data_IF_704654167071
#
_entry.id   IF_704654167071
#
_cell.length_a   1.000
_cell.length_b   1.000
_cell.length_c   1.000
_cell.angle_alpha   90.00
_cell.angle_beta   90.00
_cell.angle_gamma   90.00
#
_symmetry.space_group_name_H-M   'P 1'
#
loop_
_entity.id
_entity.type
_entity.pdbx_description
1 polymer ?
#
# COMPACT_ATOMS: atom_id res chain seq x y z
N UNK A 1 -22.20 -53.20 -17.38
CA UNK A 1 -22.27 -52.96 -16.37
C UNK A 1 -21.17 -52.12 -16.12
N UNK A 2 -21.11 -50.95 -15.37
CA UNK A 2 -20.04 -49.98 -15.50
C UNK A 2 -19.17 -49.91 -14.25
N UNK A 3 -18.42 -50.42 -13.47
CA UNK A 3 -17.49 -50.46 -12.11
C UNK A 3 -17.57 -49.24 -12.03
N UNK A 4 -18.10 -48.49 -11.31
CA UNK A 4 -17.55 -46.89 -9.91
C UNK A 4 -16.16 -46.90 -10.14
N UNK A 5 -15.45 -45.98 -10.09
CA UNK A 5 -13.51 -45.85 -9.80
C UNK A 5 -13.79 -45.56 -8.38
N UNK A 6 -13.32 -46.82 -6.94
CA UNK A 6 -13.22 -46.70 -5.97
C UNK A 6 -12.20 -45.46 -5.55
N UNK A 7 -13.08 -44.19 -4.82
CA UNK A 7 -11.83 -43.12 -4.51
C UNK A 7 -10.80 -43.65 -3.69
N UNK A 8 -9.81 -43.45 -4.20
CA UNK A 8 -8.47 -43.66 -3.20
C UNK A 8 -8.56 -42.98 -2.13
N UNK A 9 -8.10 -43.53 -1.18
CA UNK A 9 -8.17 -43.20 0.07
C UNK A 9 -6.67 -42.19 0.02
N UNK A 10 -6.56 -40.87 0.72
CA UNK A 10 -5.86 -40.00 0.29
C UNK A 10 -4.32 -40.44 1.83
N UNK A 11 -3.17 -41.07 1.16
CA UNK A 11 -2.12 -41.14 2.13
C UNK A 11 -2.37 -39.98 3.01
N UNK A 12 -2.39 -39.83 4.03
CA UNK A 12 -1.62 -38.44 4.95
C UNK A 12 -0.49 -38.91 4.68
N UNK A 13 -0.16 -38.64 4.00
CA UNK A 13 1.60 -38.57 4.35
C UNK A 13 2.59 -37.81 5.66
N UNK A 14 2.95 -38.88 6.32
CA UNK A 14 3.11 -39.21 7.54
C UNK A 14 4.05 -37.64 7.86
N UNK A 15 2.74 -36.95 8.50
CA UNK A 15 2.80 -35.55 9.34
C UNK A 15 4.31 -35.03 9.91
N UNK A 16 5.35 -34.79 8.87
CA UNK A 16 6.95 -34.42 8.96
C UNK A 16 6.24 -33.56 10.47
N UNK A 17 7.79 -33.91 11.44
CA UNK A 17 7.61 -33.05 12.81
C UNK A 17 7.85 -31.81 13.01
N UNK A 18 6.59 -30.70 12.41
CA UNK A 18 6.82 -29.49 12.71
C UNK A 18 7.38 -29.05 13.60
N UNK A 19 7.97 -28.43 13.71
CA UNK A 19 8.46 -27.32 15.03
C UNK A 19 7.48 -26.59 15.66
N UNK A 20 6.84 -26.97 16.57
CA UNK A 20 5.82 -25.85 17.10
C UNK A 20 5.83 -24.84 16.70
N UNK A 21 4.69 -23.97 16.18
CA UNK A 21 5.01 -22.03 15.74
C UNK A 21 3.90 -21.45 16.05
N UNK A 22 4.49 -20.21 16.79
CA UNK A 22 3.44 -19.22 16.82
C UNK A 22 2.83 -18.43 15.97
N UNK A 23 1.70 -17.93 16.42
CA UNK A 23 1.14 -17.25 14.74
C UNK A 23 0.74 -15.93 16.03
N UNK A 24 0.54 -14.77 14.82
CA UNK A 24 0.43 -13.57 15.42
C UNK A 24 -0.92 -13.05 13.77
N UNK A 25 -1.27 -12.40 14.58
CA UNK A 25 -2.74 -11.04 13.20
C UNK A 25 -2.54 -10.01 13.34
N UNK A 26 -2.14 -9.44 12.57
CA UNK A 26 -2.04 -7.51 12.47
C UNK A 26 -3.21 -7.44 11.73
N UNK A 27 -4.45 -6.61 11.86
CA UNK A 27 -5.46 -6.20 11.25
C UNK A 27 -4.90 -4.63 11.18
N UNK A 28 -5.26 -3.87 10.41
CA UNK A 28 -5.38 -2.66 10.17
C UNK A 28 -6.82 -2.08 10.38
N UNK A 29 -7.68 -1.21 10.83
CA UNK A 29 -9.33 -1.45 11.40
C UNK A 29 -9.88 0.09 11.73
N UNK A 30 -10.86 0.75 10.87
CA UNK A 30 -11.62 1.51 11.31
C UNK A 30 -10.39 2.99 10.70
N UNK A 31 -10.52 3.69 11.20
CA UNK A 31 -9.89 4.99 10.36
C UNK A 31 -8.32 4.84 10.59
N UNK A 32 -7.86 4.25 11.92
CA UNK A 32 -6.94 4.93 12.81
C UNK A 32 -6.62 3.43 14.11
N UNK A 33 -6.93 2.68 13.91
CA UNK A 33 -6.66 1.57 14.70
C UNK A 33 -5.72 0.28 14.68
N UNK A 34 -4.45 0.24 14.74
CA UNK A 34 -3.76 -0.85 14.56
C UNK A 34 -4.50 -2.36 15.59
N UNK A 35 -4.54 -3.65 15.06
CA UNK A 35 -4.65 -4.80 15.66
C UNK A 35 -3.91 -5.43 15.55
N UNK A 36 -2.89 -6.44 16.90
CA UNK A 36 -2.32 -6.87 17.12
C UNK A 36 -3.19 -7.93 17.94
N UNK A 37 -3.43 -9.47 17.39
CA UNK A 37 -3.72 -10.48 18.20
C UNK A 37 -2.46 -11.58 17.99
N UNK A 38 -2.03 -12.35 19.35
CA UNK A 38 -1.44 -13.48 19.67
C UNK A 38 -0.01 -13.37 19.53
N UNK A 39 0.33 -12.32 19.07
CA UNK A 39 1.70 -11.63 19.49
C UNK A 39 2.40 -11.80 21.01
N UNK A 40 3.78 -11.89 21.07
CA UNK A 40 4.14 -12.15 22.52
C UNK A 40 4.08 -10.55 23.36
N UNK A 41 4.01 -10.49 24.53
CA UNK A 41 4.32 -9.29 25.15
C UNK A 41 4.89 -8.80 24.94
N UNK A 42 6.61 -8.43 24.55
CA UNK A 42 7.82 -8.66 24.50
C UNK A 42 7.53 -7.73 22.92
N UNK A 43 7.23 -8.13 22.22
CA UNK A 43 6.97 -7.50 20.72
C UNK A 43 6.07 -6.45 20.64
N UNK A 44 5.06 -6.75 21.54
CA UNK A 44 4.13 -6.15 21.45
C UNK A 44 4.53 -4.66 22.19
N UNK A 45 5.62 -4.42 23.44
CA UNK A 45 6.01 -3.69 23.79
C UNK A 45 7.45 -2.87 23.16
N UNK A 46 8.42 -3.53 22.54
CA UNK A 46 9.35 -2.99 21.44
C UNK A 46 8.55 -2.27 20.66
N UNK A 47 7.39 -2.22 19.75
CA UNK A 47 6.47 -1.78 18.82
C UNK A 47 6.20 -0.46 19.35
N UNK A 48 5.57 -0.30 20.70
CA UNK A 48 4.87 0.58 21.45
C UNK A 48 5.74 2.47 21.43
N UNK A 49 7.30 2.49 21.84
CA UNK A 49 8.32 3.68 21.31
C UNK A 49 8.02 3.41 20.01
N UNK A 50 8.32 3.01 19.35
CA UNK A 50 8.96 3.13 17.61
C UNK A 50 7.57 3.58 17.15
N UNK A 51 5.72 2.89 17.59
CA UNK A 51 5.09 4.18 17.34
C UNK A 51 4.89 5.36 17.79
N UNK A 52 5.08 5.81 18.99
CA UNK A 52 4.22 6.36 19.81
C UNK A 52 5.63 8.01 19.49
N UNK A 53 6.96 7.96 18.64
CA UNK A 53 7.48 9.13 18.18
C UNK A 53 8.17 9.48 19.30
N UNK A 54 9.11 10.86 19.28
CA UNK A 54 9.61 11.01 20.62
C UNK A 54 8.61 12.15 20.87
N UNK A 55 8.21 12.98 20.56
CA UNK A 55 6.83 13.59 21.13
C UNK A 55 5.56 13.09 21.64
N UNK A 56 5.82 11.88 21.71
CA UNK A 56 4.87 10.76 22.36
C UNK A 56 3.34 10.46 21.29
N UNK A 57 3.56 12.02 19.84
CA UNK A 57 2.34 12.16 19.18
C UNK A 57 1.76 10.54 19.11
N UNK A 58 2.07 9.61 17.84
CA UNK A 58 1.88 8.75 17.17
C UNK A 58 0.68 7.46 17.72
N UNK A 59 0.85 7.84 18.54
CA UNK A 59 -0.51 6.51 19.46
C UNK A 59 -0.77 6.84 20.59
N UNK A 60 -2.28 7.45 20.55
CA UNK A 60 -3.45 7.80 21.38
C UNK A 60 -3.78 7.28 22.34
N UNK A 61 -3.89 5.97 22.44
CA UNK A 61 -3.80 4.69 23.12
C UNK A 61 -3.10 3.61 23.09
N UNK A 62 -3.03 3.12 23.90
CA UNK A 62 -3.12 1.42 23.70
C UNK A 62 -3.30 0.75 24.42
N UNK A 63 -4.68 -0.16 23.91
CA UNK A 63 -5.23 -0.98 25.19
C UNK A 63 -5.16 -2.54 24.56
N UNK A 64 -3.77 -3.15 26.01
CA UNK A 64 -3.89 -4.48 26.10
C UNK A 64 -4.48 -5.41 27.20
N UNK A 65 -5.42 -6.27 26.18
CA UNK A 65 -6.27 -7.35 27.27
C UNK A 65 -5.94 -8.88 26.78
N UNK A 66 -6.62 -9.78 27.66
CA UNK A 66 -6.50 -11.01 26.88
C UNK A 66 -7.50 -11.41 26.90
N UNK A 67 -8.33 -12.10 25.91
CA UNK A 67 -9.46 -12.84 25.51
C UNK A 67 -9.98 -13.48 26.32
N UNK A 68 -11.01 -14.60 26.24
CA UNK A 68 -11.84 -15.49 27.23
C UNK A 68 -10.86 -16.87 26.59
N UNK A 69 -10.03 -17.02 25.33
CA UNK A 69 -9.57 -18.27 24.71
C UNK A 69 -8.00 -17.77 25.27
N UNK A 70 -7.40 -17.10 25.84
CA UNK A 70 -5.82 -16.89 25.85
C UNK A 70 -5.57 -15.77 25.25
N UNK A 71 -6.18 -15.05 24.28
CA UNK A 71 -5.75 -15.18 23.26
C UNK A 71 -4.87 -13.76 23.42
N UNK A 72 -3.71 -13.10 23.63
CA UNK A 72 -3.20 -12.09 23.88
C UNK A 72 -3.23 -10.72 23.01
N UNK A 73 -4.27 -9.27 23.21
CA UNK A 73 -4.31 -8.04 22.11
C UNK A 73 -3.71 -7.20 22.45
N UNK A 74 -3.78 -6.67 21.94
CA UNK A 74 -3.50 -5.09 21.61
C UNK A 74 -4.34 -4.35 20.53
N UNK A 75 -4.53 -3.11 21.15
CA UNK A 75 -5.05 -2.54 20.28
C UNK A 75 -4.86 -1.42 20.20
N UNK A 76 -4.27 -0.41 19.23
CA UNK A 76 -3.17 0.81 19.49
C UNK A 76 -4.00 2.05 18.48
N UNK A 77 -4.81 2.95 19.06
CA UNK A 77 -5.43 4.02 18.63
C UNK A 77 -4.27 5.18 18.00
N UNK A 78 -4.13 5.13 16.54
CA UNK A 78 -2.97 6.28 15.89
C UNK A 78 -3.62 7.55 16.31
N UNK A 79 -2.80 8.95 16.13
CA UNK A 79 -3.63 9.81 15.81
C UNK A 79 -3.73 10.08 14.31
N UNK A 80 -4.37 10.67 13.89
CA UNK A 80 -5.03 11.12 12.44
C UNK A 80 -5.35 9.80 12.02
N UNK A 81 -5.86 9.77 10.87
CA UNK A 81 -6.37 8.65 9.72
C UNK A 81 -5.40 8.15 8.25
N UNK A 82 -4.30 7.37 8.80
CA UNK A 82 -3.56 7.48 7.89
C UNK A 82 -3.84 6.70 6.87
N UNK A 83 -4.68 5.39 6.62
CA UNK A 83 -5.43 4.48 5.64
C UNK A 83 -6.95 5.37 4.85
N UNK A 84 -6.90 5.99 5.38
CA UNK A 84 -8.38 6.84 4.96
C UNK A 84 -8.33 7.73 3.46
N UNK A 85 -7.04 7.79 3.35
CA UNK A 85 -7.04 9.08 1.91
C UNK A 85 -6.79 7.82 0.81
N UNK A 86 -7.77 7.92 -0.33
CA UNK A 86 -7.53 7.38 -2.02
C UNK A 86 -6.17 7.28 -2.65
N UNK A 87 -5.43 8.17 -2.09
CA UNK A 87 -4.17 8.44 -2.75
C UNK A 87 -3.06 7.67 -1.83
N UNK A 88 -2.72 6.25 -2.23
CA UNK A 88 -1.44 6.10 -0.84
C UNK A 88 -0.60 6.73 -0.12
N UNK A 89 -1.18 7.35 1.29
CA UNK A 89 -0.69 8.29 2.15
C UNK A 89 0.83 7.39 2.37
N UNK A 90 2.20 8.39 2.21
CA UNK A 90 3.40 8.07 2.25
C UNK A 90 3.98 7.92 4.48
N UNK A 91 2.87 8.65 4.19
CA UNK A 91 2.59 8.09 5.99
C UNK A 91 2.69 6.48 6.61
N UNK A 92 1.26 6.10 5.48
CA UNK A 92 0.93 4.51 5.86
C UNK A 92 1.90 3.60 5.39
N UNK A 93 2.77 3.78 4.10
CA UNK A 93 3.91 3.14 3.47
C UNK A 93 4.89 2.84 4.87
N UNK A 94 5.38 4.01 5.73
CA UNK A 94 6.08 4.12 6.17
C UNK A 94 5.80 3.53 7.50
N UNK A 95 4.12 3.79 8.20
CA UNK A 95 3.86 2.65 9.34
C UNK A 95 4.41 1.00 8.89
N UNK A 96 3.41 0.80 7.76
CA UNK A 96 3.27 -0.59 7.32
C UNK A 96 5.12 -1.22 7.21
N UNK A 97 5.53 -0.71 6.92
CA UNK A 97 7.31 -0.99 6.69
C UNK A 97 7.88 -1.19 7.97
N UNK A 98 7.63 0.10 9.42
CA UNK A 98 8.02 0.00 10.33
C UNK A 98 7.38 -0.89 11.46
N UNK A 99 6.33 -1.42 10.86
CA UNK A 99 5.38 -2.46 11.41
C UNK A 99 5.21 -3.89 11.34
N UNK A 100 5.91 -3.88 9.83
CA UNK A 100 6.08 -4.94 9.35
C UNK A 100 7.64 -5.20 9.78
N UNK A 101 8.77 -4.51 10.07
CA UNK A 101 10.19 -4.70 9.98
C UNK A 101 10.06 -4.96 11.65
N UNK A 102 9.57 -4.06 12.24
CA UNK A 102 9.48 -4.64 13.89
C UNK A 102 9.06 -6.16 14.33
N UNK A 103 8.47 -6.26 13.57
CA UNK A 103 7.45 -8.21 13.20
C UNK A 103 8.72 -9.36 12.73
N UNK A 104 9.37 -8.67 11.67
CA UNK A 104 9.86 -9.06 10.98
C UNK A 104 11.51 -9.74 11.66
N UNK A 105 12.27 -8.57 12.04
CA UNK A 105 13.30 -8.58 13.77
C UNK A 105 12.90 -9.26 14.42
N UNK A 106 11.57 -9.60 15.09
CA UNK A 106 10.97 -10.71 16.19
C UNK A 106 11.02 -11.67 15.64
N UNK A 107 11.35 -12.36 14.38
CA UNK A 107 11.34 -13.27 13.35
C UNK A 107 9.78 -13.76 13.13
N UNK A 108 8.97 -12.73 13.26
CA UNK A 108 7.63 -13.20 12.35
C UNK A 108 7.74 -12.94 10.79
N UNK A 109 7.46 -14.33 10.35
CA UNK A 109 7.15 -13.89 8.98
C UNK A 109 6.38 -14.35 8.57
N UNK A 110 5.57 -12.78 7.54
CA UNK A 110 3.83 -12.90 7.18
C UNK A 110 4.11 -14.11 6.18
N UNK A 111 2.80 -14.20 6.29
CA UNK A 111 2.22 -15.44 5.66
C UNK A 111 1.05 -15.19 4.63
N UNK A 112 0.43 -15.36 3.66
CA UNK A 112 -0.16 -15.14 2.41
C UNK A 112 -1.58 -14.80 2.84
N UNK A 113 -1.96 -13.39 3.08
CA UNK A 113 -3.16 -12.95 3.59
C UNK A 113 -4.31 -13.55 3.68
N UNK A 114 -5.14 -13.69 4.28
CA UNK A 114 -6.57 -14.14 4.75
C UNK A 114 -7.04 -13.53 3.81
N UNK A 115 -8.18 -13.16 3.09
CA UNK A 115 -8.91 -12.22 3.09
C UNK A 115 -9.79 -11.56 4.08
N UNK A 116 -9.71 -10.12 4.26
CA UNK A 116 -9.80 -9.01 5.63
C UNK A 116 -11.07 -9.59 6.09
N UNK A 117 -11.49 -9.91 7.46
CA UNK A 117 -12.66 -10.51 7.90
C UNK A 117 -13.73 -9.62 7.90
N UNK A 118 -15.02 -10.00 7.41
CA UNK A 118 -16.10 -8.47 7.46
C UNK A 118 -16.48 -8.38 8.83
N UNK A 119 -15.48 -7.49 9.41
CA UNK A 119 -16.08 -6.68 11.06
C UNK A 119 -16.27 -5.56 11.18
N UNK A 120 -16.94 -4.91 12.28
CA UNK A 120 -16.93 -3.57 12.27
C UNK A 120 -15.97 -3.46 13.63
N UNK A 121 -15.39 -2.31 13.36
CA UNK A 121 -15.35 -1.27 12.14
C UNK A 121 -14.42 -2.32 11.18
N UNK A 122 -14.38 -1.65 9.76
CA UNK A 122 -13.89 -2.55 8.63
C UNK A 122 -12.66 -2.72 9.05
N UNK A 123 -12.02 -3.72 8.15
CA UNK A 123 -10.49 -4.36 8.18
C UNK A 123 -9.98 -4.06 6.98
N UNK A 124 -8.80 -3.19 6.82
CA UNK A 124 -8.70 -2.13 5.26
C UNK A 124 -7.08 -3.37 4.93
N UNK A 125 -6.46 -4.09 5.66
CA UNK A 125 -5.77 -4.86 5.70
C UNK A 125 -5.83 -6.09 6.99
N UNK A 126 -4.82 -7.33 7.19
CA UNK A 126 -5.48 -8.57 7.72
C UNK A 126 -3.85 -9.38 7.58
N UNK A 127 -2.91 -9.29 8.09
CA UNK A 127 -2.14 -10.19 7.58
C UNK A 127 -1.36 -10.86 8.97
N UNK A 128 -1.67 -12.41 8.54
CA UNK A 128 -1.34 -13.62 9.48
C UNK A 128 0.47 -13.65 9.46
N UNK A 129 1.11 -14.21 10.36
CA UNK A 129 2.26 -14.52 10.64
C UNK A 129 2.48 -15.30 11.66
N UNK A 130 3.59 -16.00 11.17
CA UNK A 130 4.33 -17.52 11.95
C UNK A 130 5.48 -17.32 12.36
N UNK A 131 5.75 -17.51 13.28
CA UNK A 131 6.83 -18.09 13.79
C UNK A 131 7.30 -18.94 15.00
N UNK A 132 8.87 -19.94 14.51
CA UNK A 132 9.08 -20.95 15.46
C UNK A 132 8.71 -20.75 16.72
N UNK A 133 8.48 -21.19 17.30
CA UNK A 133 8.55 -21.13 18.85
C UNK A 133 9.83 -21.40 19.28
N UNK A 134 10.53 -22.11 19.05
CA UNK A 134 12.33 -22.63 19.33
C UNK A 134 12.65 -22.04 17.88
N UNK A 135 13.43 -20.59 17.70
CA UNK A 135 13.70 -20.19 16.05
C UNK A 135 15.54 -20.89 16.54
N UNK A 136 16.08 -21.33 15.21
CA UNK A 136 17.68 -21.66 15.90
C UNK A 136 18.37 -20.39 16.28
N UNK A 137 19.21 -21.05 17.05
CA UNK A 137 20.12 -19.62 17.53
C UNK A 137 20.78 -18.82 16.72
N UNK A 138 21.21 -19.75 15.40
CA UNK A 138 21.91 -18.68 14.43
C UNK A 138 20.89 -18.68 13.18
N UNK A 139 19.59 -18.52 14.01
CA UNK A 139 18.39 -17.39 12.70
C UNK A 139 19.16 -16.15 12.25
N UNK A 140 19.63 -15.84 10.97
CA UNK A 140 19.98 -14.25 10.55
C UNK A 140 18.68 -13.50 11.48
N UNK A 141 19.26 -12.82 12.53
CA UNK A 141 18.38 -11.15 12.53
C UNK A 141 18.57 -10.19 11.75
N UNK A 142 17.16 -10.21 11.13
CA UNK A 142 17.17 -9.06 9.90
C UNK A 142 17.04 -7.96 10.69
N UNK A 143 17.96 -7.00 10.20
CA UNK A 143 18.77 -5.73 11.00
C UNK A 143 17.38 -4.69 10.91
N UNK A 144 16.95 -4.44 9.16
CA UNK A 144 16.57 -3.71 8.69
C UNK A 144 15.27 -4.18 7.70
N UNK A 145 14.46 -3.38 7.00
CA UNK A 145 13.77 -3.98 6.04
C UNK A 145 13.46 -2.58 5.50
N UNK A 146 13.14 -2.37 3.87
CA UNK A 146 12.58 -1.55 3.17
C UNK A 146 11.38 -1.65 2.27
N UNK A 147 11.00 -1.05 2.19
CA UNK A 147 9.20 -1.02 0.85
C UNK A 147 9.51 -0.21 -0.33
N UNK A 148 9.13 -0.63 -1.81
CA UNK A 148 8.85 -0.63 -2.94
C UNK A 148 7.29 -0.34 -2.67
N UNK A 149 6.27 0.45 -3.29
CA UNK A 149 5.05 0.95 -2.90
C UNK A 149 5.02 1.36 -4.59
N UNK A 150 3.18 1.03 -4.92
CA UNK A 150 2.81 1.91 -5.99
C UNK A 150 1.45 2.54 -5.82
N UNK A 151 1.86 3.58 -5.07
CA UNK A 151 0.42 3.84 -4.99
C UNK A 151 -0.60 4.46 -5.70
N UNK A 152 -0.41 4.40 -6.94
CA UNK A 152 -1.06 5.22 -8.00
C UNK A 152 -0.48 4.27 -9.41
N UNK A 153 -1.26 3.82 -10.23
CA UNK A 153 -0.56 3.25 -11.58
C UNK A 153 0.51 4.50 -12.22
N UNK A 154 0.52 5.39 -11.58
CA UNK A 154 1.89 6.17 -11.90
C UNK A 154 2.86 6.72 -10.95
N UNK A 155 2.66 6.16 -9.91
CA UNK A 155 3.98 6.73 -9.16
C UNK A 155 4.33 5.35 -8.73
N UNK A 156 5.94 5.13 -8.53
CA UNK A 156 6.36 4.31 -7.81
C UNK A 156 7.28 4.76 -5.93
N UNK A 157 7.26 4.23 -5.56
CA UNK A 157 7.65 4.88 -4.08
C UNK A 157 8.52 4.11 -3.46
N UNK A 158 9.66 4.48 -2.85
CA UNK A 158 10.64 3.64 -2.27
C UNK A 158 10.46 4.37 -0.78
N UNK A 159 10.59 3.27 0.56
CA UNK A 159 10.70 3.75 1.78
C UNK A 159 11.59 3.15 2.85
N UNK A 160 12.36 3.28 3.01
CA UNK A 160 13.21 3.32 4.08
C UNK A 160 15.01 2.78 3.28
N UNK A 161 15.06 2.71 2.46
CA UNK A 161 16.22 2.36 1.86
C UNK A 161 17.20 2.38 2.52
N UNK A 162 17.91 1.40 2.80
CA UNK A 162 19.42 2.13 3.81
C UNK A 162 20.05 3.39 2.66
N UNK A 163 20.85 4.11 3.19
CA UNK A 163 21.26 5.44 2.55
C UNK A 163 22.48 4.78 1.42
N UNK A 164 23.30 3.79 2.01
CA UNK A 164 24.46 3.00 1.47
C UNK A 164 23.88 2.41 -0.08
N UNK A 165 23.16 1.66 0.09
CA UNK A 165 22.26 1.13 -0.51
C UNK A 165 21.59 1.47 -2.36
N UNK A 166 20.34 3.24 -1.58
CA UNK A 166 19.63 4.40 -1.75
C UNK A 166 20.26 4.51 -3.28
N UNK A 167 21.69 4.99 -3.93
CA UNK A 167 21.87 5.15 -5.47
C UNK A 167 22.07 4.32 -6.46
N UNK A 168 21.79 3.06 -5.58
CA UNK A 168 22.18 1.78 -6.27
C UNK A 168 20.87 1.18 -6.86
N UNK A 169 19.29 1.57 -5.95
CA UNK A 169 18.29 0.86 -6.27
C UNK A 169 17.69 1.86 -6.85
N UNK A 170 17.81 3.21 -6.33
CA UNK A 170 17.06 4.32 -7.50
C UNK A 170 17.64 4.21 -8.51
N UNK A 171 19.19 3.64 -9.11
CA UNK A 171 19.48 3.86 -10.22
C UNK A 171 18.80 2.70 -11.08
N UNK A 172 18.68 1.16 -10.32
CA UNK A 172 18.16 0.47 -10.86
C UNK A 172 16.46 0.89 -11.38
N UNK A 173 15.60 1.53 -10.88
CA UNK A 173 14.23 2.24 -10.85
C UNK A 173 14.28 2.75 -11.83
N UNK A 174 15.31 3.62 -12.08
CA UNK A 174 15.38 5.04 -12.77
C UNK A 174 16.16 4.08 -14.27
N UNK A 175 16.11 2.62 -14.19
CA UNK A 175 16.87 1.76 -15.41
C UNK A 175 15.47 1.17 -16.06
N UNK A 176 14.99 0.59 -14.87
CA UNK A 176 13.96 -0.04 -15.76
C UNK A 176 12.01 0.37 -15.98
N UNK A 177 12.23 1.90 -15.80
CA UNK A 177 11.44 2.80 -16.03
C UNK A 177 11.45 3.62 -17.00
N UNK A 178 13.40 4.32 -17.22
CA UNK A 178 14.00 5.69 -17.08
C UNK A 178 12.91 6.11 -18.28
N UNK A 179 12.61 5.82 -19.81
CA UNK A 179 11.82 6.07 -20.36
C UNK A 179 10.50 6.82 -20.26
N UNK A 180 9.87 6.37 -19.55
CA UNK A 180 8.87 6.91 -18.45
C UNK A 180 8.74 7.71 -17.32
N UNK A 181 10.07 8.40 -16.92
CA UNK A 181 9.95 8.93 -15.74
C UNK A 181 9.68 10.54 -16.00
N UNK A 182 8.93 10.97 -15.27
CA UNK A 182 8.26 12.39 -15.95
C UNK A 182 9.43 13.71 -14.37
N UNK A 183 8.90 12.90 -12.74
CA UNK A 183 9.58 13.81 -12.21
C UNK A 183 10.13 12.71 -10.96
N UNK A 184 10.93 13.09 -10.62
CA UNK A 184 10.85 12.30 -8.70
C UNK A 184 11.50 13.57 -7.64
N UNK A 185 10.92 12.91 -6.87
CA UNK A 185 10.77 14.02 -5.63
C UNK A 185 11.46 13.11 -4.69
N UNK A 186 12.50 13.91 -3.60
CA UNK A 186 12.59 13.70 -2.58
C UNK A 186 11.61 13.83 -1.13
N UNK A 187 11.26 12.69 -0.05
CA UNK A 187 10.51 13.18 0.51
C UNK A 187 11.33 12.92 1.84
N UNK A 188 10.66 12.99 2.75
CA UNK A 188 11.31 12.74 4.49
C UNK A 188 12.09 11.58 4.61
N UNK A 189 13.08 11.33 5.41
CA UNK A 189 13.20 10.08 5.81
C UNK A 189 14.18 8.91 5.03
N UNK A 190 14.87 9.65 3.80
CA UNK A 190 15.20 8.47 3.03
C UNK A 190 13.85 7.85 2.44
N UNK A 191 12.74 7.89 2.08
CA UNK A 191 11.64 7.82 1.01
C UNK A 191 11.41 8.99 -0.10
N UNK A 192 11.11 8.51 -1.19
CA UNK A 192 11.24 8.85 -2.81
C UNK A 192 10.09 8.73 -3.83
N UNK A 193 9.28 9.61 -3.99
CA UNK A 193 7.88 9.64 -5.02
C UNK A 193 9.07 9.42 -6.56
N UNK A 194 8.82 8.43 -6.93
CA UNK A 194 9.29 8.54 -8.69
C UNK A 194 7.77 8.74 -9.63
N UNK A 195 7.40 9.98 -10.16
CA UNK A 195 6.54 9.74 -11.26
C UNK A 195 6.55 9.30 -12.43
N UNK A 196 5.78 8.50 -12.84
CA UNK A 196 5.75 8.18 -14.27
C UNK A 196 4.85 8.90 -15.26
N UNK A 197 4.88 8.36 -16.44
CA UNK A 197 4.01 9.31 -17.18
C UNK A 197 2.49 8.04 -17.53
N UNK A 198 1.62 8.47 -18.23
CA UNK A 198 0.64 7.75 -18.08
C UNK A 198 0.81 6.48 -19.17
N UNK A 199 1.46 5.44 -18.57
CA UNK A 199 1.33 3.57 -18.94
C UNK A 199 1.09 2.66 -17.96
N UNK A 200 0.90 1.43 -18.29
CA UNK A 200 0.70 0.55 -17.05
C UNK A 200 1.93 0.36 -16.51
N UNK A 201 2.17 0.42 -15.66
CA UNK A 201 3.48 -0.47 -14.83
C UNK A 201 3.12 -1.66 -14.78
N UNK A 202 2.37 -2.11 -14.98
CA UNK A 202 2.72 -3.67 -15.13
C UNK A 202 2.18 -4.29 -16.28
N UNK A 203 2.66 -3.63 -17.66
CA UNK A 203 2.79 -3.94 -19.02
C UNK A 203 3.56 -4.64 -19.39
N UNK A 204 4.06 -5.32 -19.87
CA UNK A 204 5.07 -5.75 -20.44
C UNK A 204 5.87 -5.24 -21.58
N UNK A 205 6.96 -4.60 -21.59
CA UNK A 205 7.59 -3.93 -22.71
C UNK A 205 7.54 -3.99 -23.73
N UNK A 206 7.41 -5.55 -24.29
CA UNK A 206 7.36 -5.50 -25.58
C UNK A 206 6.57 -6.81 -25.82
N UNK A 207 6.01 -7.37 -27.11
CA UNK A 207 5.55 -8.03 -27.60
C UNK A 207 6.56 -9.65 -27.62
N UNK A 208 6.48 -10.53 -26.59
CA UNK A 208 7.67 -11.82 -26.39
C UNK A 208 8.18 -11.65 -25.30
N UNK A 209 8.54 -10.31 -24.98
CA UNK A 209 8.76 -9.93 -23.47
C UNK A 209 8.25 -10.48 -22.37
N UNK A 210 8.09 -11.65 -21.45
CA UNK A 210 7.27 -12.18 -20.51
C UNK A 210 7.53 -11.25 -19.03
N UNK A 211 9.08 -10.89 -18.96
CA UNK A 211 9.57 -9.47 -17.99
C UNK A 211 8.69 -8.51 -17.82
N UNK A 212 8.13 -8.38 -16.80
CA UNK A 212 7.60 -6.76 -15.81
C UNK A 212 9.00 -6.26 -15.42
N UNK A 213 8.90 -4.82 -15.88
CA UNK A 213 9.67 -4.11 -15.23
C UNK A 213 9.82 -4.29 -13.69
N UNK A 214 8.79 -4.56 -12.79
CA UNK A 214 8.66 -5.56 -11.72
C UNK A 214 9.34 -6.47 -11.12
N UNK A 215 8.82 -7.50 -12.19
CA UNK A 215 9.68 -8.87 -12.00
C UNK A 215 11.51 -8.62 -11.80
N UNK A 216 11.70 -7.92 -13.08
CA UNK A 216 13.29 -7.72 -13.33
C UNK A 216 13.32 -6.71 -12.26
N UNK A 217 13.10 -5.90 -11.64
CA UNK A 217 13.41 -4.64 -10.24
C UNK A 217 13.41 -6.52 -8.88
N UNK A 218 12.36 -7.02 -8.89
CA UNK A 218 12.40 -8.16 -7.77
C UNK A 218 13.54 -9.16 -7.93
N UNK A 219 14.03 -9.88 -9.38
CA UNK A 219 15.02 -10.60 -9.38
C UNK A 219 16.65 -9.85 -9.37
N UNK A 220 16.56 -8.17 -9.83
CA UNK A 220 17.76 -7.42 -9.54
C UNK A 220 17.93 -7.48 -7.83
N UNK A 221 16.90 -6.96 -7.53
CA UNK A 221 16.79 -6.79 -5.73
C UNK A 221 17.73 -8.10 -5.18
N UNK A 222 16.84 -9.51 -5.64
CA UNK A 222 17.17 -10.39 -4.42
C UNK A 222 18.98 -10.96 -4.75
N UNK A 223 18.93 -10.57 -6.44
CA UNK A 223 20.72 -10.74 -6.61
C UNK A 223 21.54 -10.04 -5.82
N UNK A 224 21.14 -9.18 -5.73
CA UNK A 224 22.19 -7.93 -4.74
C UNK A 224 21.56 -8.34 -3.38
N UNK A 225 21.23 -8.85 -2.65
CA UNK A 225 20.71 -9.67 -1.28
C UNK A 225 19.75 -8.69 -0.29
N UNK A 226 18.81 -8.38 -1.13
CA UNK A 226 17.64 -8.00 -0.75
C UNK A 226 16.27 -8.99 -1.27
N UNK A 227 16.66 -9.89 -0.61
CA UNK A 227 15.48 -11.04 -0.78
C UNK A 227 13.73 -10.23 -0.70
N UNK A 228 12.77 -10.65 -1.30
CA UNK A 228 11.51 -10.10 -0.74
C UNK A 228 10.53 -10.86 0.34
N UNK A 229 10.53 -10.23 1.19
CA UNK A 229 9.76 -10.63 2.26
C UNK A 229 8.49 -11.20 2.22
N UNK A 230 7.63 -10.41 1.50
CA UNK A 230 6.09 -10.29 1.40
C UNK A 230 5.31 -9.19 0.35
N UNK A 231 4.43 -9.48 -0.80
CA UNK A 231 4.19 -8.49 -1.29
C UNK A 231 2.44 -8.53 -0.91
N UNK A 232 1.84 -7.79 -0.44
CA UNK A 232 0.77 -6.67 -0.01
C UNK A 232 -0.16 -6.50 -0.80
N UNK A 233 -1.60 -6.20 -1.30
CA UNK A 233 -2.35 -5.38 -2.00
C UNK A 233 -2.95 -4.36 -0.71
N UNK A 234 -2.68 -3.13 -0.77
CA UNK A 234 -3.35 -2.16 0.90
C UNK A 234 -3.45 -0.94 -0.37
N UNK A 235 -3.04 0.16 -1.31
CA UNK A 235 -3.90 1.09 -1.85
C UNK A 235 -4.49 1.30 -2.94
N UNK A 236 -4.14 -0.03 -4.07
CA UNK A 236 -5.11 0.17 -5.36
C UNK A 236 -6.59 -0.70 -4.87
N UNK A 237 -7.15 -0.91 -6.07
CA UNK A 237 -8.31 -1.49 -6.51
C UNK A 237 -7.61 -2.63 -7.15
N UNK A 238 -6.25 -2.63 -7.94
CA UNK A 238 -5.61 -3.48 -9.08
C UNK A 238 -5.60 -4.91 -8.44
N UNK A 239 -5.67 -5.55 -9.37
CA UNK A 239 -5.54 -7.29 -8.82
C UNK A 239 -4.55 -7.69 -8.47
N UNK A 240 -3.14 -6.76 -8.37
CA UNK A 240 -2.20 -7.08 -8.34
C UNK A 240 -1.39 -6.77 -6.85
N UNK A 241 -0.49 -6.87 -6.00
CA UNK A 241 -0.19 -6.29 -5.29
C UNK A 241 0.43 -5.03 -5.29
N UNK A 242 0.87 -4.13 -5.07
CA UNK A 242 1.05 -2.61 -5.04
C UNK A 242 2.20 -2.54 -3.84
N UNK A 243 2.27 -3.15 -2.81
CA UNK A 243 3.26 -2.82 -1.52
C UNK A 243 4.22 -4.07 -1.43
N UNK A 244 5.41 -4.07 -1.70
CA UNK A 244 6.31 -5.23 -1.62
C UNK A 244 7.54 -4.22 -0.83
N UNK A 245 7.69 -5.58 0.01
CA UNK A 245 8.20 -5.58 1.60
C UNK A 245 9.47 -6.62 1.02
N UNK A 246 10.82 -5.74 1.32
CA UNK A 246 12.12 -5.82 1.21
C UNK A 246 13.53 -6.24 2.82
N UNK A 247 14.13 -7.29 2.15
CA UNK A 247 14.97 -7.89 3.80
C UNK A 247 15.81 -6.98 3.31
N UNK A 248 16.65 -6.73 4.38
CA UNK A 248 17.92 -6.14 4.38
C UNK A 248 18.38 -6.63 5.19
N UNK A 249 19.42 -7.67 5.38
CA UNK A 249 20.67 -8.36 6.44
C UNK A 249 21.32 -7.28 7.14
N UNK A 250 22.20 -6.81 5.92
CA UNK A 250 23.61 -5.64 6.17
C UNK A 250 23.07 -4.37 6.59
N UNK A 251 21.85 -4.28 6.36
CA UNK A 251 21.21 -2.61 6.62
C UNK A 251 21.81 -1.95 8.12
N UNK A 252 21.64 -1.04 7.73
CA UNK A 252 21.81 -0.48 9.64
C UNK A 252 20.73 -0.87 10.57
N UNK A 253 20.77 -1.30 11.77
CA UNK A 253 19.50 -1.63 12.54
C UNK A 253 19.15 -0.42 12.53
N UNK A 254 17.58 0.24 11.96
CA UNK A 254 16.96 1.23 12.19
C UNK A 254 16.06 0.86 13.87
N UNK A 255 16.85 0.91 14.65
CA UNK A 255 16.43 0.75 15.96
C UNK A 255 16.06 2.50 16.33
N UNK A 256 16.70 3.17 16.14
CA UNK A 256 16.28 4.43 16.36
C UNK A 256 15.81 4.64 14.94
N UNK A 257 14.80 4.21 14.55
CA UNK A 257 13.76 5.04 13.43
C UNK A 257 13.27 6.22 14.65
N UNK A 258 14.40 7.16 14.31
CA UNK A 258 14.57 8.96 15.05
C UNK A 258 12.92 8.84 15.31
N UNK A 259 12.80 8.83 16.76
CA UNK A 259 11.04 8.77 16.95
C UNK A 259 10.30 10.06 16.47
N UNK A 260 11.24 11.21 16.27
CA UNK A 260 10.74 12.32 15.34
C UNK A 260 9.79 11.88 13.77
N UNK A 261 10.63 10.89 13.28
CA UNK A 261 10.35 10.42 11.75
C UNK A 261 8.66 10.20 11.92
N UNK A 262 8.51 9.30 12.78
CA UNK A 262 7.38 8.61 13.17
C UNK A 262 6.30 10.01 13.44
N UNK A 263 6.35 10.87 14.31
CA UNK A 263 5.69 12.80 14.54
C UNK A 263 5.62 13.12 13.44
N UNK A 264 6.75 12.87 12.19
CA UNK A 264 6.71 13.93 11.24
C UNK A 264 5.92 13.41 10.10
N UNK A 265 5.61 12.21 10.41
CA UNK A 265 4.76 11.41 9.31
C UNK A 265 3.67 11.27 9.68
N UNK A 266 3.35 11.11 11.19
CA UNK A 266 1.75 11.31 11.64
C UNK A 266 1.05 12.63 11.66
N UNK A 267 1.70 13.73 11.91
CA UNK A 267 1.52 15.56 11.78
C UNK A 267 1.33 15.51 10.16
N UNK A 268 1.91 15.30 9.07
CA UNK A 268 2.29 15.57 7.73
C UNK A 268 0.78 15.35 7.14
N UNK A 269 -0.33 14.83 8.11
CA UNK A 269 -1.35 15.09 6.82
C UNK A 269 -2.10 16.14 5.99
N UNK A 270 -2.05 17.43 6.30
CA UNK A 270 -2.15 18.57 6.27
C UNK A 270 -1.62 19.12 4.98
N UNK A 271 -1.28 18.08 3.92
CA UNK A 271 -1.47 19.03 2.21
C UNK A 271 0.00 19.59 2.03
N UNK A 272 0.42 20.40 2.63
CA UNK A 272 1.53 21.20 2.16
C UNK A 272 3.11 21.20 3.03
N UNK A 273 3.48 20.18 1.79
CA UNK A 273 4.76 20.04 1.76
C UNK A 273 4.94 21.50 0.79
N UNK A 274 6.03 22.64 1.51
CA UNK A 274 6.44 23.39 0.25
C UNK A 274 7.11 22.76 -0.77
N UNK A 275 6.41 23.59 -1.44
CA UNK A 275 7.59 23.31 -3.49
C UNK A 275 8.60 23.42 -3.23
N UNK A 276 9.51 22.71 -2.97
CA UNK A 276 11.57 23.05 -3.12
C UNK A 276 11.56 23.64 -4.35
N UNK A 277 11.98 24.77 -4.35
CA UNK A 277 11.45 25.89 -5.36
C UNK A 277 12.93 25.30 -6.52
N UNK A 278 11.24 25.03 -7.21
CA UNK A 278 11.96 25.25 -8.89
C UNK A 278 12.21 26.19 -9.17
N UNK A 279 13.93 26.16 -9.50
CA UNK A 279 14.68 27.59 -10.21
C UNK A 279 13.70 28.03 -11.28
N UNK A 280 12.57 28.43 -11.12
CA UNK A 280 12.02 29.36 -12.49
C UNK A 280 12.97 29.72 -13.22
N UNK A 281 13.68 29.15 -14.13
CA UNK A 281 14.66 29.84 -15.19
C UNK A 281 13.80 30.96 -15.42
N UNK A 282 14.57 32.64 -15.25
CA UNK A 282 14.57 33.49 -15.27
C UNK A 282 14.17 33.83 -16.41
N UNK A 283 13.08 33.82 -17.48
CA UNK A 283 12.79 34.09 -19.13
C UNK A 283 13.39 35.72 -19.08
N UNK A 284 14.84 35.58 -19.67
CA UNK A 284 15.34 37.09 -19.56
C UNK A 284 14.41 37.80 -20.69
N UNK A 285 14.05 39.07 -20.21
CA UNK A 285 12.90 40.19 -20.93
C UNK A 285 13.63 40.48 -21.87
N UNK A 286 13.40 40.29 -23.21
CA UNK A 286 14.40 40.59 -24.07
C UNK A 286 13.87 42.00 -24.34
N UNK A 287 14.40 43.27 -24.03
CA UNK A 287 14.49 45.27 -23.88
C UNK A 287 13.87 45.35 -25.29
N UNK A 288 12.89 45.74 -25.72
CA UNK A 288 12.51 46.53 -27.02
C UNK A 288 13.24 47.47 -27.27
N UNK A 289 14.56 47.78 -27.91
CA UNK A 289 14.66 49.31 -28.53
C UNK A 289 13.62 49.98 -28.82
N UNK A 290 13.41 51.26 -29.16
CA UNK A 290 12.33 52.37 -29.02
C UNK A 290 12.14 51.71 -31.02
N UNK A 291 11.02 52.70 -31.65
CA UNK A 291 10.71 51.85 -32.97
C UNK A 291 11.20 52.76 -33.82
N UNK A 292 11.93 52.56 -34.82
CA UNK A 292 12.38 53.15 -36.23
C UNK A 292 11.13 53.30 -36.71
N UNK A 293 11.01 54.42 -37.40
CA UNK A 293 9.73 54.86 -38.13
C UNK A 293 10.53 54.72 -40.13
N UNK A 294 9.76 53.98 -40.77
CA UNK A 294 9.59 53.99 -42.00
C UNK A 294 8.33 53.88 -43.17
N UNK A 295 8.15 54.85 -44.03
CA UNK A 295 7.47 55.07 -44.92
C UNK A 295 6.50 53.89 -45.70
N UNK A 296 5.41 54.05 -45.86
CA UNK A 296 4.61 53.63 -46.84
C UNK A 296 4.69 53.60 -47.86
N UNK A 297 4.61 52.62 -48.93
CA UNK A 297 4.69 52.72 -50.51
C UNK A 297 3.96 51.40 -50.19
N UNK A 298 2.39 51.44 -50.87
CA UNK A 298 2.03 52.09 -52.23
C UNK A 298 1.66 50.48 -53.37
N UNK A 299 0.21 50.10 -53.11
CA UNK A 299 -1.13 49.96 -53.49
C UNK A 299 -1.21 49.55 -54.95
N UNK A 300 -2.66 48.96 -55.49
CA UNK A 300 -2.68 48.16 -56.20
C UNK A 300 -2.27 46.35 -56.55
N UNK A 301 -2.65 45.11 -56.67
CA UNK A 301 -3.95 45.01 -56.85
C UNK A 301 -4.18 43.38 -57.14
N UNK A 302 -5.70 42.64 -57.40
CA UNK A 302 -6.46 43.06 -58.06
C UNK A 302 -7.37 41.80 -56.95
N UNK A 303 -9.36 41.77 -57.59
CA UNK A 303 -10.21 40.75 -57.39
C UNK A 303 -9.95 39.25 -57.29
N UNK A 304 -10.26 38.46 -56.86
CA UNK A 304 -11.86 37.90 -56.81
C UNK A 304 -11.70 36.92 -55.57
N UNK A 305 -13.21 36.71 -54.97
CA UNK A 305 -14.82 36.39 -55.29
C UNK A 305 -14.57 34.62 -55.68
N UNK A 306 -15.31 34.10 -54.28
CA UNK A 306 -16.85 34.96 -53.94
C UNK A 306 -17.36 33.66 -53.05
N UNK A 307 -17.93 34.37 -51.98
CA UNK A 307 -19.44 33.69 -51.05
C UNK A 307 -19.44 32.19 -50.63
N UNK A 308 -20.21 31.37 -50.09
CA UNK A 308 -20.89 32.02 -48.75
C UNK A 308 -21.68 30.83 -48.25
N UNK A 309 -22.35 30.03 -46.62
CA UNK A 309 -23.15 31.18 -46.24
C UNK A 309 -22.92 31.10 -44.74
N UNK A 310 -23.02 31.29 -43.49
CA UNK A 310 -24.31 30.80 -42.33
C UNK A 310 -25.37 31.39 -42.47
N UNK A 311 -26.83 30.63 -41.80
CA UNK A 311 -26.11 30.58 -40.16
C UNK A 311 -27.00 29.57 -39.54
N UNK A 312 -27.10 29.19 -38.26
CA UNK A 312 -27.80 28.56 -37.37
C UNK A 312 -29.34 29.29 -37.16
N UNK A 313 -30.50 28.69 -36.42
CA UNK A 313 -30.00 27.72 -35.03
C UNK A 313 -31.40 26.98 -34.98
N UNK A 314 -31.56 25.76 -33.97
CA UNK A 314 -32.71 25.55 -32.99
C UNK A 314 -33.89 24.88 -33.50
N UNK A 315 -34.38 23.52 -32.64
CA UNK A 315 -35.52 22.95 -32.31
C UNK A 315 -35.60 21.77 -32.45
N UNK A 316 -36.34 21.39 -31.71
CA UNK A 316 -37.25 19.69 -31.43
C UNK A 316 -38.42 19.44 -32.16
N UNK A 317 -39.36 18.41 -32.41
CA UNK A 317 -39.49 17.89 -30.94
C UNK A 317 -40.12 16.24 -30.87
N UNK A 318 -40.55 15.75 -30.51
CA UNK A 318 -41.55 14.64 -30.04
C UNK A 318 -41.28 13.79 -30.59
N UNK A 319 -41.89 12.40 -30.94
CA UNK A 319 -41.73 11.57 -29.15
C UNK A 319 -42.22 10.04 -29.93
N UNK A 320 -42.40 8.89 -28.80
CA UNK A 320 -42.99 7.76 -28.77
C UNK A 320 -42.78 7.00 -27.73
N UNK A 321 -44.20 6.71 -27.15
CA UNK A 321 -43.73 5.81 -25.38
C UNK A 321 -43.53 4.48 -25.25
N UNK A 322 -43.34 3.98 -24.40
CA UNK A 322 -43.75 2.19 -23.76
C UNK A 322 -43.79 2.63 -22.49
N UNK A 323 -44.88 2.41 -21.93
CA UNK A 323 -45.05 1.94 -20.50
C UNK A 323 -44.97 0.69 -20.14
N UNK A 324 -44.21 0.05 -19.15
CA UNK A 324 -44.52 -0.67 -17.85
C UNK A 324 -43.97 -0.20 -16.52
N UNK A 325 -45.51 -0.59 -15.69
CA UNK A 325 -45.32 -0.28 -14.35
C UNK A 325 -44.79 -1.86 -13.83
N UNK A 326 -44.15 -1.73 -12.87
CA UNK A 326 -44.77 -2.57 -12.01
C UNK A 326 -44.41 -2.37 -10.30
N UNK A 327 -45.47 -2.16 -9.85
CA UNK A 327 -46.16 -1.82 -8.42
C UNK A 327 -45.43 -2.92 -7.71
N UNK A 328 -44.56 -3.42 -6.72
CA UNK A 328 -44.77 -4.86 -5.80
C UNK A 328 -44.62 -3.77 -4.25
N UNK A 329 -45.67 -4.25 -3.80
CA UNK A 329 -45.72 -3.89 -2.16
C UNK A 329 -45.48 -5.19 -1.44
N UNK A 330 -45.18 -4.96 -0.28
CA UNK A 330 -44.85 -6.34 1.11
C UNK A 330 -44.40 -7.21 0.44
N UNK A 331 -43.45 -8.15 1.40
CA UNK A 331 -43.89 -8.14 3.05
C UNK A 331 -42.33 -7.92 4.05
N UNK A 332 -43.09 -7.79 4.76
CA UNK A 332 -41.79 -7.85 6.35
C UNK A 332 -42.22 -9.77 6.71
N UNK A 333 -41.39 -10.63 6.33
CA UNK A 333 -41.57 -12.13 6.91
C UNK A 333 -40.04 -12.00 8.23
N UNK A 334 -39.81 -12.52 8.81
CA UNK A 334 -39.35 -13.03 10.09
C UNK A 334 -39.26 -14.42 9.96
N UNK A 335 -37.89 -14.98 9.35
CA UNK A 335 -37.39 -16.37 10.05
C UNK A 335 -36.19 -16.38 10.20
N UNK A 336 -35.99 -17.58 11.59
CA UNK A 336 -35.61 -17.40 12.86
C UNK A 336 -33.65 -18.19 12.45
N UNK A 337 -33.08 -17.97 13.93
CA UNK A 337 -31.96 -18.73 14.10
C UNK A 337 -31.92 -19.86 14.07
N UNK A 338 -30.76 -20.54 13.56
CA UNK A 338 -30.65 -22.27 13.24
C UNK A 338 -29.27 -22.16 13.99
N UNK A 339 -29.57 -22.78 15.02
CA UNK A 339 -28.78 -23.64 15.82
C UNK A 339 -27.00 -23.30 16.41
N UNK A 340 -27.11 -22.88 17.66
CA UNK A 340 -27.45 -23.55 18.65
C UNK A 340 -26.68 -24.82 18.59
N UNK A 341 -25.21 -25.53 18.52
CA UNK A 341 -24.41 -26.45 18.73
C UNK A 341 -23.25 -26.32 20.01
N UNK A 342 -23.50 -27.11 20.96
CA UNK A 342 -22.60 -27.02 21.95
C UNK A 342 -23.59 -26.48 23.06
N UNK A 343 -24.37 -27.37 24.02
CA UNK A 343 -24.93 -26.92 25.45
C UNK A 343 -23.68 -27.48 26.30
N UNK A 344 -23.82 -27.64 27.57
CA UNK A 344 -23.64 -28.26 28.30
C UNK A 344 -21.82 -28.61 28.82
N UNK A 345 -21.47 -28.07 29.41
CA UNK A 345 -20.18 -28.28 30.77
C UNK A 345 -20.11 -28.13 31.60
N UNK A 346 -20.07 -28.49 32.87
CA UNK A 346 -20.28 -28.49 34.31
C UNK A 346 -19.62 -27.20 34.55
N UNK A 347 -20.34 -26.51 35.52
CA UNK A 347 -18.79 -25.83 36.68
C UNK A 347 -18.38 -26.64 37.57
N UNK A 348 -17.18 -26.59 37.99
CA UNK A 348 -16.55 -26.92 39.29
C UNK A 348 -16.00 -25.88 40.00
N UNK A 349 -16.35 -25.34 40.60
CA UNK A 349 -15.89 -24.52 41.81
C UNK A 349 -14.76 -25.43 42.80
N UNK A 350 -13.66 -24.40 43.01
CA UNK A 350 -12.77 -24.86 43.84
C UNK A 350 -12.51 -23.44 44.59
N UNK A 351 -12.04 -23.67 45.93
CA UNK A 351 -11.29 -22.65 46.32
C UNK A 351 -10.45 -21.82 46.35
#
# INVERSE_FOLDING_TARGET
>A
MTSKPRRGAFKRGDSATSSPTAFGRLDLCGSNIIRLVGFPLDVLEGLQPVLRGDDGRGVLNVKKYTNEKGEKTAVLTLLGKPWTTDCGNVSTDILLTVICGHLHKHLFQPTTGLPPPRTTPPVHLSITFKRPVHPPSDAPRTRSVFAISFPTPTLVRTVSIPAVDEPLIFTEILGLWGGEVRDYRSLADGCYDIRLRPRRLFSSNSVGDNQTPLSALIEYLHSKGFPLIHSLHFHSKSPYPDFFLFDCPDGPVREDADPAYVNHVLTAQDGYYPDLVVEKKTKVKKERGPPTVEPKKGLFSFLRGRRSSNPNPTIAPAAVAAVTDFHSRHSLDSRPDASSFYANGVAESYM
#
